data_IF_954274689327
#
_entry.id   IF_954274689327
#
_cell.length_a   1.000
_cell.length_b   1.000
_cell.length_c   1.000
_cell.angle_alpha   90.00
_cell.angle_beta   90.00
_cell.angle_gamma   90.00
#
_symmetry.space_group_name_H-M   'P 1'
#
loop_
_entity.id
_entity.type
_entity.pdbx_description
1 polymer ?
#
# COMPACT_ATOMS: atom_id res chain seq x y z
N UNK A 1 50.27 9.69 -44.08
CA UNK A 1 51.07 8.64 -43.61
C UNK A 1 50.93 7.04 -43.60
N UNK A 2 51.17 6.37 -43.81
CA UNK A 2 50.13 5.15 -43.29
C UNK A 2 51.71 4.19 -43.56
N UNK A 3 52.47 3.58 -43.05
CA UNK A 3 53.43 2.67 -42.55
C UNK A 3 53.00 1.21 -42.37
N UNK A 4 52.69 0.92 -43.36
CA UNK A 4 53.88 -0.92 -43.82
C UNK A 4 53.69 -1.52 -42.18
N UNK A 5 53.12 -3.03 -42.23
CA UNK A 5 53.14 -4.21 -42.38
C UNK A 5 54.68 -5.03 -41.84
N UNK A 6 54.10 -5.85 -41.09
CA UNK A 6 54.51 -7.20 -40.56
C UNK A 6 53.96 -8.38 -41.23
N UNK A 7 54.70 -9.37 -41.77
CA UNK A 7 53.90 -10.57 -42.19
C UNK A 7 54.27 -11.76 -41.56
N UNK A 8 53.60 -12.57 -41.79
CA UNK A 8 54.21 -14.41 -41.33
C UNK A 8 54.37 -14.94 -40.43
N UNK A 9 53.97 -15.98 -39.35
CA UNK A 9 53.84 -17.61 -40.26
C UNK A 9 53.31 -18.35 -39.06
N UNK A 10 52.64 -19.43 -39.13
CA UNK A 10 52.89 -20.94 -39.44
C UNK A 10 51.66 -21.88 -38.62
N UNK A 11 51.28 -22.67 -39.60
CA UNK A 11 50.76 -23.52 -38.91
C UNK A 11 51.47 -24.53 -38.43
N UNK A 12 50.43 -25.54 -38.01
CA UNK A 12 50.84 -27.36 -37.27
C UNK A 12 49.75 -27.94 -36.94
N UNK A 13 49.15 -28.90 -37.72
CA UNK A 13 47.97 -30.20 -37.23
C UNK A 13 48.35 -30.37 -35.84
N UNK A 14 47.43 -31.79 -35.74
CA UNK A 14 47.53 -32.84 -35.21
C UNK A 14 45.83 -33.18 -34.42
N UNK A 15 45.07 -34.24 -35.13
CA UNK A 15 43.97 -34.86 -34.55
C UNK A 15 44.38 -35.87 -33.86
N UNK A 16 42.93 -35.89 -32.90
CA UNK A 16 42.46 -36.85 -32.12
C UNK A 16 41.26 -37.08 -31.90
N UNK A 17 40.52 -38.33 -32.34
CA UNK A 17 39.17 -38.03 -31.71
C UNK A 17 39.18 -39.32 -30.53
N UNK A 18 38.26 -39.03 -29.44
CA UNK A 18 37.84 -40.44 -28.56
C UNK A 18 36.50 -39.28 -27.93
N UNK A 19 35.48 -40.11 -27.76
CA UNK A 19 34.39 -39.55 -27.43
C UNK A 19 34.14 -39.87 -25.64
N UNK A 20 33.50 -38.93 -25.21
CA UNK A 20 32.53 -39.39 -24.02
C UNK A 20 31.97 -37.91 -23.34
N UNK A 21 30.77 -37.90 -23.02
CA UNK A 21 29.79 -36.77 -22.18
C UNK A 21 28.63 -36.15 -22.24
N UNK A 22 27.84 -36.41 -21.78
CA UNK A 22 26.25 -35.54 -22.07
C UNK A 22 26.62 -34.48 -21.02
N UNK A 23 25.78 -33.36 -21.61
CA UNK A 23 25.66 -32.43 -20.90
C UNK A 23 25.49 -31.44 -21.43
N UNK A 24 24.22 -30.58 -22.40
CA UNK A 24 23.79 -29.79 -23.34
C UNK A 24 23.46 -28.83 -22.02
N UNK A 25 24.54 -27.60 -22.02
CA UNK A 25 24.60 -26.26 -21.62
C UNK A 25 24.81 -25.62 -23.26
N UNK A 26 24.08 -25.04 -23.14
CA UNK A 26 23.59 -23.73 -24.55
C UNK A 26 23.13 -22.49 -24.31
N UNK A 27 23.86 -21.46 -24.68
CA UNK A 27 23.60 -20.43 -24.94
C UNK A 27 22.94 -19.44 -23.91
N UNK A 28 24.04 -19.33 -23.51
CA UNK A 28 23.38 -17.42 -23.02
C UNK A 28 23.28 -16.24 -24.21
N UNK A 29 21.93 -15.96 -24.17
CA UNK A 29 21.32 -14.92 -24.95
C UNK A 29 21.14 -13.79 -24.26
N UNK A 30 21.59 -12.62 -24.42
CA UNK A 30 21.80 -11.21 -24.28
C UNK A 30 20.34 -10.26 -24.87
N UNK A 31 19.12 -10.48 -24.01
CA UNK A 31 17.94 -10.00 -24.26
C UNK A 31 18.18 -9.01 -23.11
N UNK A 32 18.50 -7.79 -22.70
CA UNK A 32 18.02 -7.01 -21.77
C UNK A 32 16.36 -6.44 -22.28
N UNK A 33 15.67 -7.49 -22.02
CA UNK A 33 14.86 -6.66 -21.04
C UNK A 33 14.34 -6.32 -20.07
N UNK A 34 14.07 -4.77 -19.93
CA UNK A 34 13.88 -4.14 -18.98
C UNK A 34 12.86 -4.77 -18.44
N UNK A 35 12.61 -6.46 -17.60
CA UNK A 35 11.62 -6.09 -16.47
C UNK A 35 11.87 -5.02 -14.97
N UNK A 36 11.11 -4.43 -15.17
CA UNK A 36 10.73 -3.55 -13.87
C UNK A 36 10.17 -4.66 -13.41
N UNK A 37 11.10 -5.30 -12.55
CA UNK A 37 11.11 -6.08 -11.34
C UNK A 37 9.83 -4.95 -10.20
N UNK A 38 8.79 -5.04 -10.23
CA UNK A 38 7.72 -4.70 -9.38
C UNK A 38 8.11 -5.17 -8.26
N UNK A 39 8.81 -3.79 -7.38
CA UNK A 39 8.77 -3.64 -6.31
C UNK A 39 7.40 -4.07 -5.32
N UNK A 40 6.82 -5.22 -4.77
CA UNK A 40 5.67 -5.61 -4.68
C UNK A 40 6.34 -5.31 -2.97
N UNK A 41 6.45 -3.96 -2.62
CA UNK A 41 7.18 -3.90 -1.09
C UNK A 41 5.64 -4.08 -0.66
N UNK A 42 6.08 -4.65 0.40
CA UNK A 42 5.37 -5.02 1.45
C UNK A 42 5.38 -4.26 2.42
N UNK A 43 3.98 -3.12 2.28
CA UNK A 43 3.50 -2.06 2.33
C UNK A 43 3.19 -2.79 4.03
N UNK A 44 4.20 -2.69 5.05
CA UNK A 44 3.65 -2.85 6.26
C UNK A 44 2.32 -1.73 7.06
N UNK A 45 1.15 -2.58 6.95
CA UNK A 45 0.17 -1.34 7.63
C UNK A 45 -0.22 -2.09 9.11
N UNK A 46 -0.12 -0.76 9.73
CA UNK A 46 -0.21 -0.95 11.14
C UNK A 46 -2.45 -2.17 11.65
N UNK A 47 -2.10 -3.05 12.32
CA UNK A 47 -3.05 -3.89 12.20
C UNK A 47 -3.58 -3.73 13.86
N UNK A 48 -3.03 -3.19 14.29
CA UNK A 48 -3.00 -3.00 16.37
C UNK A 48 -4.11 -3.12 16.56
N UNK A 49 -5.45 -2.57 16.04
CA UNK A 49 -6.74 -2.62 16.03
C UNK A 49 -6.74 -1.53 17.62
N UNK A 50 -5.74 -1.04 18.14
CA UNK A 50 -5.78 0.27 18.87
C UNK A 50 -6.70 1.12 18.66
N UNK A 51 -7.67 1.65 19.44
CA UNK A 51 -8.74 2.94 19.03
C UNK A 51 -8.30 3.87 19.48
N UNK A 52 -8.26 5.32 18.76
CA UNK A 52 -7.49 6.72 19.05
C UNK A 52 -8.62 6.96 20.67
N UNK A 53 -8.21 7.71 21.31
CA UNK A 53 -8.91 8.17 22.37
C UNK A 53 -10.36 9.20 22.28
N UNK A 54 -11.43 8.87 22.78
CA UNK A 54 -12.15 9.71 23.10
C UNK A 54 -13.30 8.97 21.38
N UNK A 55 -12.95 8.83 20.75
CA UNK A 55 -13.46 8.37 19.62
C UNK A 55 -15.16 6.89 20.30
N UNK A 56 -16.27 8.07 19.47
CA UNK A 56 -17.30 7.27 19.64
C UNK A 56 -18.07 6.11 19.07
N UNK A 57 -18.63 4.99 19.26
CA UNK A 57 -19.10 3.89 18.82
C UNK A 57 -20.18 4.33 18.79
N UNK A 58 -20.25 3.96 17.41
CA UNK A 58 -21.88 4.03 16.74
C UNK A 58 -22.64 3.04 17.49
N UNK A 59 -23.92 3.36 17.86
CA UNK A 59 -24.92 2.62 18.75
C UNK A 59 -25.72 2.00 17.57
N UNK A 60 -25.96 2.28 16.37
CA UNK A 60 -26.91 1.59 15.47
C UNK A 60 -26.90 2.11 13.91
N UNK A 61 -25.21 1.05 13.72
CA UNK A 61 -24.75 1.13 12.45
C UNK A 61 -25.58 1.03 11.47
N UNK A 62 -25.31 0.93 10.35
CA UNK A 62 -25.95 0.37 8.87
C UNK A 62 -25.11 -1.00 8.52
N UNK A 63 -24.14 -1.10 9.00
CA UNK A 63 -23.46 -2.15 9.37
C UNK A 63 -22.81 -2.82 10.58
N UNK A 64 -24.06 -3.79 11.32
CA UNK A 64 -23.42 -4.16 12.50
C UNK A 64 -22.02 -4.62 12.85
N UNK A 65 -21.78 -4.70 13.75
CA UNK A 65 -20.18 -5.22 14.45
C UNK A 65 -20.65 -6.64 14.00
N UNK A 66 -19.74 -7.53 13.87
CA UNK A 66 -20.15 -8.27 13.58
C UNK A 66 -20.60 -9.17 12.17
N UNK A 67 -21.10 -8.59 11.25
CA UNK A 67 -21.49 -8.58 10.12
C UNK A 67 -20.65 -8.35 9.19
N UNK A 68 -21.24 -9.07 8.05
CA UNK A 68 -20.27 -8.70 6.58
C UNK A 68 -20.69 -7.46 5.54
N UNK A 69 -19.65 -7.14 4.97
CA UNK A 69 -19.91 -6.33 3.60
C UNK A 69 -19.56 -6.47 2.69
N UNK A 70 -19.47 -5.52 1.53
CA UNK A 70 -18.71 -5.83 0.26
C UNK A 70 -18.29 -4.34 0.38
N UNK A 71 -17.04 -4.15 0.15
CA UNK A 71 -15.85 -2.90 0.20
C UNK A 71 -16.16 -2.42 -1.78
N UNK A 72 -16.02 -1.07 -1.56
CA UNK A 72 -16.31 -0.49 -3.18
C UNK A 72 -14.97 0.15 -2.88
N UNK A 73 -14.19 0.62 -1.91
CA UNK A 73 -13.59 1.23 -1.62
C UNK A 73 -12.14 0.64 -2.65
N UNK A 74 -10.89 1.10 -2.84
CA UNK A 74 -10.15 1.04 -3.81
C UNK A 74 -8.83 2.00 -3.14
N UNK A 75 -8.24 2.10 -1.80
CA UNK A 75 -7.64 2.90 -1.03
C UNK A 75 -6.28 2.15 -0.83
N UNK A 76 -6.49 0.94 -1.15
CA UNK A 76 -5.27 -0.40 -1.18
C UNK A 76 -5.39 -1.18 -2.64
N UNK A 77 -4.80 -1.90 -3.15
CA UNK A 77 -4.48 -2.60 -3.81
C UNK A 77 -5.63 -3.96 -3.21
N UNK A 78 -6.38 -4.80 -3.75
CA UNK A 78 -7.52 -5.87 -3.15
C UNK A 78 -8.37 -5.69 -2.49
N UNK A 79 -8.70 -3.70 -2.31
CA UNK A 79 -9.69 -3.76 -1.61
C UNK A 79 -11.36 -3.97 -2.40
N UNK A 80 -10.75 -3.68 -3.36
CA UNK A 80 -12.22 -3.13 -4.14
C UNK A 80 -13.46 -4.91 -4.69
N UNK A 81 -14.42 -4.73 -4.07
CA UNK A 81 -14.91 -5.91 -4.46
C UNK A 81 -14.65 -7.12 -3.20
N UNK A 82 -13.80 -7.20 -2.05
CA UNK A 82 -13.40 -8.23 -0.99
C UNK A 82 -14.35 -7.29 -0.10
N UNK A 83 -14.37 -8.99 0.38
CA UNK A 83 -15.94 -9.15 1.23
C UNK A 83 -15.05 -8.97 2.89
N UNK A 84 -16.01 -7.82 3.63
CA UNK A 84 -15.33 -7.11 4.70
C UNK A 84 -16.02 -8.21 5.47
N UNK A 85 -15.87 -8.17 6.95
CA UNK A 85 -15.98 -8.77 8.17
C UNK A 85 -16.11 -7.12 8.87
N UNK A 86 -17.28 -6.81 9.70
CA UNK A 86 -16.74 -5.77 10.41
C UNK A 86 -16.65 -5.63 11.84
N UNK A 87 -15.65 -5.21 12.00
CA UNK A 87 -15.03 -5.38 13.97
C UNK A 87 -15.14 -4.15 14.81
N UNK A 88 -15.22 -2.64 13.83
CA UNK A 88 -15.62 -1.42 14.58
C UNK A 88 -16.72 -0.87 13.64
N UNK A 89 -17.72 -0.23 14.43
CA UNK A 89 -18.15 1.08 13.87
C UNK A 89 -18.10 2.48 14.91
N UNK A 90 -17.82 3.65 14.17
CA UNK A 90 -17.70 4.93 14.73
C UNK A 90 -17.86 5.88 14.52
N UNK A 91 -18.80 6.56 15.06
CA UNK A 91 -19.28 8.31 14.55
C UNK A 91 -18.03 9.14 14.90
N UNK A 92 -17.51 10.29 13.85
CA UNK A 92 -16.73 10.58 13.66
C UNK A 92 -16.86 11.72 12.40
N UNK A 93 -15.60 12.78 12.39
CA UNK A 93 -15.59 13.18 10.61
C UNK A 93 -14.19 12.16 10.41
N UNK A 94 -14.60 11.99 9.06
CA UNK A 94 -13.56 11.41 8.16
C UNK A 94 -12.58 12.02 7.22
N UNK A 95 -11.34 12.09 7.34
CA UNK A 95 -10.47 12.97 6.56
C UNK A 95 -10.10 11.90 5.31
N UNK A 96 -9.81 12.82 3.78
CA UNK A 96 -8.87 12.97 3.08
C UNK A 96 -7.82 13.77 3.97
N UNK A 97 -6.44 13.04 3.39
CA UNK A 97 -4.90 14.19 3.87
C UNK A 97 -4.49 13.48 2.83
N UNK A 98 -3.37 14.85 2.27
CA UNK A 98 -1.92 15.05 1.56
C UNK A 98 -0.74 15.01 2.75
N UNK A 99 0.51 14.43 3.09
CA UNK A 99 1.46 14.56 3.45
C UNK A 99 2.48 13.46 3.39
N UNK A 100 4.13 14.37 3.62
CA UNK A 100 5.06 13.53 3.49
C UNK A 100 5.74 12.58 4.81
N UNK A 101 5.81 12.03 4.23
CA UNK A 101 6.20 11.02 5.82
C UNK A 101 7.33 11.20 6.28
N UNK A 102 6.91 11.36 7.80
CA UNK A 102 8.30 11.81 8.72
C UNK A 102 9.49 10.98 8.40
N UNK A 103 9.43 9.76 8.02
CA UNK A 103 10.51 9.13 7.44
C UNK A 103 11.20 9.53 6.51
N UNK A 104 11.22 10.62 5.19
CA UNK A 104 11.03 11.12 4.09
C UNK A 104 10.55 10.03 3.12
N UNK A 105 10.97 10.16 2.13
CA UNK A 105 10.09 9.54 0.88
C UNK A 105 9.28 10.61 0.00
N UNK A 106 8.42 9.97 -1.19
CA UNK A 106 7.59 10.59 -1.84
C UNK A 106 6.14 11.32 -0.99
N UNK A 107 5.54 12.37 -1.44
CA UNK A 107 4.36 12.67 -0.50
C UNK A 107 3.68 11.64 -0.70
N UNK A 108 2.39 11.17 0.31
CA UNK A 108 1.25 10.62 0.21
C UNK A 108 0.17 11.50 0.03
N UNK A 109 -0.18 11.70 -1.32
CA UNK A 109 -1.51 12.42 -1.54
C UNK A 109 -3.04 11.92 -1.50
N UNK A 110 -4.13 12.67 -0.97
CA UNK A 110 -5.47 11.83 -0.94
C UNK A 110 -5.44 10.63 0.19
N UNK A 111 -4.61 10.31 1.31
CA UNK A 111 -4.97 9.34 1.96
C UNK A 111 -6.12 9.51 2.77
N UNK A 112 -6.59 7.85 2.02
CA UNK A 112 -7.77 7.92 3.12
C UNK A 112 -7.96 6.62 4.07
N UNK A 113 -8.50 6.76 5.12
CA UNK A 113 -9.09 8.09 5.87
C UNK A 113 -8.12 8.09 7.56
N UNK A 114 -7.81 9.03 7.71
CA UNK A 114 -8.12 9.72 9.27
C UNK A 114 -9.33 9.92 9.55
N UNK A 115 -8.98 9.66 10.94
CA UNK A 115 -10.54 10.60 11.62
C UNK A 115 -9.64 11.40 12.71
N UNK A 116 -10.67 12.64 13.46
CA UNK A 116 -11.21 14.12 13.86
C UNK A 116 -9.80 13.19 15.03
N UNK A 117 -10.33 12.23 15.72
CA UNK A 117 -9.73 11.51 17.20
C UNK A 117 -8.10 11.49 16.83
N UNK A 118 -7.80 11.12 15.51
CA UNK A 118 -6.34 10.53 14.96
C UNK A 118 -6.04 11.77 15.09
N UNK A 119 -6.23 13.29 15.08
CA UNK A 119 -5.45 14.57 14.25
C UNK A 119 -5.02 15.55 16.31
N UNK A 120 -3.50 15.75 15.99
CA UNK A 120 -2.99 16.35 17.34
C UNK A 120 -4.06 17.57 17.84
N UNK A 121 -4.00 17.89 18.96
CA UNK A 121 -4.83 18.49 19.79
C UNK A 121 -6.19 18.93 18.70
N UNK A 122 -6.85 18.01 18.60
CA UNK A 122 -8.11 17.94 17.67
C UNK A 122 -8.93 18.95 18.13
N UNK A 123 -10.02 19.65 17.86
CA UNK A 123 -11.18 20.23 18.44
C UNK A 123 -12.38 19.93 18.28
N UNK A 124 -13.52 19.69 18.57
CA UNK A 124 -14.53 19.58 18.93
C UNK A 124 -15.29 19.58 17.19
N UNK A 125 -14.70 20.66 16.77
CA UNK A 125 -15.49 20.89 15.36
C UNK A 125 -14.73 20.37 14.46
N UNK A 126 -15.30 19.73 13.31
CA UNK A 126 -14.16 19.46 12.26
C UNK A 126 -13.43 20.52 11.37
N UNK A 127 -12.68 20.21 11.02
CA UNK A 127 -11.20 21.30 9.82
C UNK A 127 -11.56 21.14 8.16
N UNK A 128 -11.48 22.40 8.21
CA UNK A 128 -12.03 22.80 6.71
C UNK A 128 -10.65 22.30 5.92
N UNK A 129 -10.71 22.17 4.83
CA UNK A 129 -10.18 21.54 3.40
C UNK A 129 -9.03 22.84 3.70
N UNK A 130 -7.67 22.25 3.00
CA UNK A 130 -6.32 23.38 2.81
C UNK A 130 -5.67 23.29 4.65
N UNK A 131 -6.82 22.83 5.59
CA UNK A 131 -5.86 23.11 6.87
C UNK A 131 -4.75 22.53 7.60
N UNK A 132 -4.10 23.14 7.83
CA UNK A 132 -2.77 22.37 7.94
C UNK A 132 -3.11 21.59 9.74
N UNK A 133 -2.07 20.49 9.79
CA UNK A 133 -2.74 19.61 10.64
C UNK A 133 -1.20 18.75 11.36
N UNK A 134 -1.27 17.86 12.37
CA UNK A 134 -0.61 17.04 12.87
C UNK A 134 -0.80 16.00 13.08
N UNK A 135 -0.54 14.73 11.98
CA UNK A 135 -1.14 13.21 12.38
C UNK A 135 -0.89 12.96 13.86
N UNK A 136 -1.63 11.96 14.84
CA UNK A 136 -1.24 10.94 16.02
C UNK A 136 -1.38 9.51 14.77
N UNK A 137 -1.89 9.33 13.51
CA UNK A 137 -2.24 8.25 13.62
C UNK A 137 -1.12 7.42 12.90
N UNK A 138 -0.86 6.52 13.16
CA UNK A 138 0.54 5.16 12.86
C UNK A 138 0.20 4.37 11.51
N UNK A 139 -1.25 4.53 10.75
CA UNK A 139 -1.81 3.26 9.55
C UNK A 139 -0.55 2.73 9.02
N UNK A 140 0.36 3.73 8.84
CA UNK A 140 1.33 3.41 7.73
C UNK A 140 2.98 4.23 8.70
N UNK A 141 4.37 3.41 8.16
CA UNK A 141 5.48 4.11 8.65
C UNK A 141 5.34 5.55 8.30
N UNK A 142 5.63 6.30 9.39
CA UNK A 142 6.00 7.48 8.81
C UNK A 142 4.75 8.54 9.00
N UNK A 143 3.49 8.04 9.08
CA UNK A 143 2.60 9.24 9.14
C UNK A 143 2.94 9.72 10.35
N UNK A 144 2.74 8.97 11.88
CA UNK A 144 2.50 9.22 12.75
C UNK A 144 3.52 10.80 13.08
N UNK A 145 3.02 11.87 13.22
CA UNK A 145 3.86 13.06 13.83
C UNK A 145 4.22 13.86 12.48
N UNK A 146 3.59 13.42 11.37
CA UNK A 146 3.78 14.00 10.21
C UNK A 146 2.81 15.17 10.28
N UNK A 147 3.46 16.28 9.53
CA UNK A 147 2.25 17.88 8.89
C UNK A 147 1.31 17.01 7.63
N UNK A 148 0.46 17.27 7.29
CA UNK A 148 -0.80 16.71 6.80
C UNK A 148 -2.05 17.84 6.10
N UNK A 149 -2.17 18.16 5.13
CA UNK A 149 -3.19 19.28 4.56
C UNK A 149 -4.29 18.90 4.14
N UNK A 150 -5.39 18.88 5.20
CA UNK A 150 -6.38 18.25 5.14
C UNK A 150 -7.60 18.77 3.51
N UNK A 151 -7.75 17.53 2.96
CA UNK A 151 -8.39 17.75 1.47
C UNK A 151 -9.61 17.68 1.59
N UNK A 152 -10.29 16.49 2.02
CA UNK A 152 -11.63 16.57 1.98
C UNK A 152 -11.75 16.06 3.77
N UNK A 153 -13.32 16.69 4.16
CA UNK A 153 -13.60 16.01 5.95
C UNK A 153 -15.28 15.69 4.99
N UNK A 154 -15.50 14.81 5.95
CA UNK A 154 -17.03 14.41 5.54
C UNK A 154 -17.33 13.58 7.46
N UNK A 155 -18.61 14.07 8.26
CA UNK A 155 -19.14 13.84 9.29
C UNK A 155 -19.93 12.29 8.60
N UNK A 156 -19.07 11.11 8.76
CA UNK A 156 -19.84 9.89 8.51
C UNK A 156 -19.96 8.78 9.92
N UNK A 157 -20.15 7.73 9.62
CA UNK A 157 -20.43 6.61 10.38
C UNK A 157 -18.90 5.75 9.59
N UNK A 158 -17.53 5.98 10.42
CA UNK A 158 -16.18 4.90 9.85
C UNK A 158 -16.29 3.27 10.31
N UNK A 159 -15.46 2.54 9.88
CA UNK A 159 -15.42 1.12 9.92
C UNK A 159 -14.33 0.92 10.22
N UNK A 160 -14.32 -0.10 11.13
CA UNK A 160 -12.70 -1.08 10.98
C UNK A 160 -13.34 -2.65 11.00
N UNK A 161 -12.02 -2.69 9.58
CA UNK A 161 -12.97 -4.29 9.25
C UNK A 161 -11.70 -5.05 8.93
N UNK A 162 -11.31 -6.64 9.10
CA UNK A 162 -11.01 -7.80 8.21
C UNK A 162 -11.34 -7.78 7.19
N UNK A 163 -9.94 -7.93 6.26
CA UNK A 163 -10.91 -8.51 4.52
C UNK A 163 -9.84 -9.33 3.93
N UNK A 164 -10.30 -10.47 3.30
CA UNK A 164 -9.23 -11.06 2.50
C UNK A 164 -8.94 -10.22 0.93
N UNK A 165 -7.60 -9.65 0.49
CA UNK A 165 -7.92 -8.94 -0.02
C UNK A 165 -8.29 -9.58 -1.70
N UNK A 166 -8.99 -9.12 -2.77
CA UNK A 166 -9.24 -9.77 -4.29
C UNK A 166 -8.44 -9.93 -4.92
N UNK A 167 -7.16 -9.86 -4.78
CA UNK A 167 -5.63 -9.87 -5.44
C UNK A 167 -5.15 -10.96 -5.19
N UNK A 168 -5.37 -11.62 -3.78
CA UNK A 168 -4.88 -12.81 -3.14
C UNK A 168 -3.84 -12.13 -1.75
N UNK A 169 -3.52 -13.37 -1.00
CA UNK A 169 -2.25 -13.07 -0.14
C UNK A 169 -2.96 -12.90 1.33
N UNK A 170 -2.94 -12.75 2.44
CA UNK A 170 -2.88 -12.83 3.56
C UNK A 170 -3.97 -12.17 4.28
N UNK A 171 -5.13 -12.34 5.18
CA UNK A 171 -5.90 -12.03 5.58
C UNK A 171 -5.69 -10.56 6.51
N UNK A 172 -5.79 -9.38 5.74
CA UNK A 172 -5.62 -7.78 6.35
C UNK A 172 -6.68 -7.53 8.13
N UNK A 173 -5.86 -7.45 8.84
CA UNK A 173 -6.97 -7.19 9.82
C UNK A 173 -7.02 -6.11 10.89
N UNK A 174 -8.52 -5.73 11.20
CA UNK A 174 -8.36 -4.42 12.18
C UNK A 174 -8.15 -3.20 10.70
N UNK A 175 -8.42 -3.18 9.52
CA UNK A 175 -7.68 -1.76 8.75
C UNK A 175 -9.19 -1.10 8.79
N UNK A 176 -8.17 0.49 9.22
CA UNK A 176 -8.93 1.20 9.33
C UNK A 176 -8.08 2.28 8.07
N UNK A 177 -9.16 3.32 7.80
CA UNK A 177 -10.85 3.05 7.77
C UNK A 177 -11.06 3.06 6.57
N UNK A 178 -12.91 2.76 6.39
CA UNK A 178 -13.48 2.87 5.20
C UNK A 178 -15.24 3.55 6.14
N UNK A 179 -15.55 4.36 4.91
CA UNK A 179 -16.75 4.65 4.99
C UNK A 179 -17.73 4.10 5.03
N UNK A 180 -19.02 4.63 5.41
CA UNK A 180 -20.19 3.88 5.13
C UNK A 180 -20.82 3.83 3.56
N UNK A 181 -20.53 4.80 3.20
CA UNK A 181 -20.64 5.14 1.44
C UNK A 181 -19.77 3.61 0.70
N UNK A 182 -18.82 3.51 1.63
CA UNK A 182 -17.87 2.82 0.81
C UNK A 182 -17.91 1.03 0.85
N UNK A 183 -19.53 0.89 1.88
CA UNK A 183 -19.65 -0.50 2.04
C UNK A 183 -20.95 -0.71 1.33
N UNK A 184 -21.57 -1.88 1.27
CA UNK A 184 -22.48 -2.13 0.76
C UNK A 184 -22.89 -3.85 1.14
N UNK A 185 -24.23 -3.40 1.14
CA UNK A 185 -24.59 -4.75 1.87
C UNK A 185 -24.86 -6.14 0.91
N UNK A 186 -23.95 -7.47 1.72
CA UNK A 186 -23.74 -8.30 0.80
C UNK A 186 -25.19 -9.05 0.85
#
# INVERSE_FOLDING_TARGET
MKKYAMLLLTTLITGSLMLSGCGKNAEQDNNSSDSHAASTGEMHHSESGELPEGIHVKSNPTYPVGSQAIMSADHMQGMKGAEAKIVGAYETTAYAVSYTPTTGGDPVENHKWVVQEEIQDHPDQPYAAGTEVVLNADHMPGMKGAKAIIDSAEQTTVYMVDYTPTTGGDPVKNHKWVTEEELSAK
#
